data_IF_079045295762
#
_entry.id   IF_079045295762
#
_cell.length_a   1.000
_cell.length_b   1.000
_cell.length_c   1.000
_cell.angle_alpha   90.00
_cell.angle_beta   90.00
_cell.angle_gamma   90.00
#
_symmetry.space_group_name_H-M   'P 1'
#
loop_
_entity.id
_entity.type
_entity.pdbx_description
1 polymer ?
#
# COMPACT_ATOMS: atom_id res chain seq x y z
N UNK A 1 19.55 20.56 -3.30
CA UNK A 1 18.70 20.79 -4.36
C UNK A 1 18.37 19.40 -4.00
N UNK A 2 16.88 18.82 -3.80
CA UNK A 2 16.51 17.72 -3.32
C UNK A 2 16.53 16.59 -4.30
N UNK A 3 16.95 15.58 -4.24
CA UNK A 3 16.43 14.25 -5.68
C UNK A 3 15.52 14.50 -5.88
N UNK A 4 15.04 14.37 -7.02
CA UNK A 4 13.74 14.09 -7.50
C UNK A 4 13.53 12.90 -7.03
N UNK A 5 11.85 12.87 -7.06
CA UNK A 5 11.33 11.49 -6.66
C UNK A 5 11.58 10.55 -7.33
N UNK A 6 11.54 10.39 -9.09
CA UNK A 6 11.85 9.48 -9.88
C UNK A 6 13.19 9.00 -9.45
N UNK A 7 14.34 10.23 -9.08
CA UNK A 7 15.37 9.08 -9.29
C UNK A 7 15.63 8.47 -7.93
N UNK A 8 15.23 9.23 -7.09
CA UNK A 8 14.86 7.97 -5.43
C UNK A 8 14.17 6.98 -5.40
N UNK A 9 12.77 7.21 -6.04
CA UNK A 9 12.58 5.76 -6.22
C UNK A 9 12.88 4.52 -6.89
N UNK A 10 13.07 5.11 -8.52
CA UNK A 10 14.34 4.11 -9.47
C UNK A 10 15.44 3.15 -8.62
N UNK A 11 16.59 4.49 -7.42
CA UNK A 11 17.50 3.95 -6.75
C UNK A 11 17.09 2.58 -5.92
N UNK A 12 15.62 3.11 -5.35
CA UNK A 12 15.30 1.88 -4.60
C UNK A 12 14.31 1.17 -4.97
N UNK A 13 13.51 0.72 -6.17
CA UNK A 13 13.21 -0.19 -6.61
C UNK A 13 13.30 -0.80 -8.07
N UNK A 14 14.05 -0.44 -8.63
CA UNK A 14 14.56 -0.94 -10.16
C UNK A 14 17.13 -1.19 -9.22
N UNK A 15 16.97 -2.11 -8.95
CA UNK A 15 18.40 -2.49 -8.56
C UNK A 15 19.48 -3.30 -9.53
N UNK A 16 18.91 -3.53 -10.68
CA UNK A 16 19.35 -4.09 -11.59
C UNK A 16 20.24 -3.33 -12.74
N UNK A 17 21.17 -3.41 -13.26
CA UNK A 17 21.76 -2.26 -14.21
C UNK A 17 20.17 -1.95 -15.19
N UNK A 18 20.06 -0.94 -16.13
CA UNK A 18 18.85 -0.26 -17.06
C UNK A 18 19.17 -1.36 -18.33
N UNK A 19 20.39 -1.60 -18.87
CA UNK A 19 20.62 -2.42 -20.11
C UNK A 19 19.90 -3.62 -19.88
N UNK A 20 20.27 -4.04 -18.93
CA UNK A 20 19.80 -5.96 -18.43
C UNK A 20 18.20 -5.62 -17.91
N UNK A 21 17.78 -4.87 -16.96
CA UNK A 21 16.04 -4.58 -17.15
C UNK A 21 15.74 -4.39 -18.30
N UNK A 22 15.86 -3.81 -19.38
CA UNK A 22 15.42 -3.50 -20.87
C UNK A 22 15.32 -4.91 -21.56
N UNK A 23 16.35 -5.42 -21.37
CA UNK A 23 16.93 -6.54 -22.80
C UNK A 23 16.11 -7.97 -21.47
N UNK A 24 15.85 -8.34 -20.33
CA UNK A 24 14.73 -8.73 -19.73
C UNK A 24 13.18 -8.48 -20.05
N UNK A 25 12.70 -7.42 -20.03
CA UNK A 25 11.47 -7.41 -19.91
C UNK A 25 11.10 -7.15 -22.15
N UNK A 26 12.15 -6.77 -22.86
CA UNK A 26 11.73 -6.81 -23.98
C UNK A 26 11.47 -8.34 -24.82
N UNK A 27 11.86 -9.63 -23.46
CA UNK A 27 11.69 -10.72 -24.46
C UNK A 27 10.94 -11.51 -23.28
N UNK A 28 9.98 -10.41 -22.29
CA UNK A 28 8.33 -11.39 -22.22
C UNK A 28 7.87 -11.23 -23.21
N UNK A 29 7.21 -12.33 -23.07
CA UNK A 29 5.60 -12.82 -23.74
C UNK A 29 4.57 -12.03 -23.10
N UNK A 30 4.40 -11.27 -24.14
CA UNK A 30 3.00 -10.28 -23.74
C UNK A 30 1.68 -11.65 -24.26
N UNK A 31 1.57 -12.59 -24.85
CA UNK A 31 0.48 -13.49 -24.67
C UNK A 31 0.15 -13.71 -23.25
N UNK A 32 -0.96 -13.31 -23.38
CA UNK A 32 -2.19 -13.73 -22.00
C UNK A 32 -3.53 -13.77 -22.12
N UNK A 33 -3.50 -14.80 -21.44
CA UNK A 33 -5.39 -15.20 -21.22
C UNK A 33 -6.26 -13.96 -20.42
N UNK A 34 -7.03 -13.44 -21.38
CA UNK A 34 -7.65 -11.99 -20.43
C UNK A 34 -8.34 -12.74 -19.29
N UNK A 35 -8.36 -11.60 -18.15
CA UNK A 35 -8.45 -11.74 -16.91
C UNK A 35 -9.41 -10.55 -16.74
N UNK A 36 -10.81 -11.45 -16.27
CA UNK A 36 -11.69 -10.50 -16.25
C UNK A 36 -12.06 -10.03 -15.08
N UNK A 37 -10.96 -9.85 -14.01
CA UNK A 37 -11.03 -9.95 -12.53
C UNK A 37 -9.91 -8.42 -13.05
N UNK A 38 -8.70 -8.34 -13.68
CA UNK A 38 -8.15 -7.76 -13.56
C UNK A 38 -8.84 -6.40 -14.69
N UNK A 39 -9.92 -6.52 -15.95
CA UNK A 39 -10.24 -5.69 -16.48
C UNK A 39 -11.31 -4.80 -15.52
N UNK A 40 -12.20 -5.44 -14.84
CA UNK A 40 -12.88 -5.16 -13.93
C UNK A 40 -12.02 -3.91 -12.81
N UNK A 41 -10.96 -4.36 -12.50
CA UNK A 41 -10.36 -3.31 -11.62
C UNK A 41 -9.73 -2.33 -12.10
N UNK A 42 -9.39 -2.50 -13.68
CA UNK A 42 -8.36 -1.62 -14.27
C UNK A 42 -9.56 -0.45 -14.69
N UNK A 43 -10.94 -0.91 -15.15
CA UNK A 43 -11.97 -0.19 -15.65
C UNK A 43 -12.42 1.16 -14.09
N UNK A 44 -12.66 0.81 -12.87
CA UNK A 44 -12.59 0.95 -11.80
C UNK A 44 -11.38 2.25 -10.99
N UNK A 45 -10.29 1.83 -11.64
CA UNK A 45 -8.89 2.51 -11.38
C UNK A 45 -9.13 4.22 -11.71
N UNK A 46 -9.00 4.93 -10.82
CA UNK A 46 -8.79 6.03 -11.22
C UNK A 46 -7.17 6.52 -11.70
N UNK A 47 -7.53 5.95 -12.87
CA UNK A 47 -6.31 6.90 -14.07
C UNK A 47 -6.90 7.38 -15.06
N UNK A 48 -6.46 8.82 -15.61
CA UNK A 48 -7.05 9.67 -16.57
C UNK A 48 -6.88 9.04 -18.21
N UNK A 49 -5.60 8.46 -18.20
CA UNK A 49 -5.11 7.99 -19.70
C UNK A 49 -4.27 6.65 -18.95
N UNK A 50 -4.37 6.12 -20.06
CA UNK A 50 -3.36 4.15 -20.20
C UNK A 50 -3.45 2.90 -19.10
N UNK A 51 -5.19 3.14 -19.74
CA UNK A 51 -6.22 1.77 -18.89
C UNK A 51 -5.34 1.11 -19.44
N UNK A 52 -4.75 0.65 -21.03
CA UNK A 52 -4.81 -0.12 -22.07
C UNK A 52 -2.94 -0.48 -21.33
N UNK A 53 -2.42 0.13 -21.33
CA UNK A 53 -1.15 0.24 -20.38
C UNK A 53 -1.11 -0.89 -18.96
N UNK A 54 -2.27 -0.02 -18.29
CA UNK A 54 -2.08 -0.59 -16.90
C UNK A 54 -2.76 -2.05 -16.92
N UNK A 55 -3.83 -2.18 -17.35
CA UNK A 55 -4.16 -3.89 -18.02
C UNK A 55 -2.79 -4.43 -18.52
N UNK A 56 -2.62 -4.18 -19.46
CA UNK A 56 -1.46 -4.84 -20.23
C UNK A 56 -0.05 -5.21 -18.95
N UNK A 57 0.15 -4.21 -18.18
CA UNK A 57 1.43 -4.62 -17.05
C UNK A 57 0.87 -5.62 -16.02
N UNK A 58 -0.55 -5.25 -15.79
CA UNK A 58 -1.11 -6.38 -14.56
C UNK A 58 -0.93 -7.83 -15.48
N UNK A 59 -1.78 -7.72 -16.53
CA UNK A 59 -1.54 -9.06 -17.36
C UNK A 59 -0.19 -9.87 -17.43
N UNK A 60 1.05 -8.99 -17.59
CA UNK A 60 2.15 -9.21 -18.22
C UNK A 60 2.65 -10.16 -16.65
N UNK A 61 2.50 -9.03 -15.47
CA UNK A 61 2.88 -9.68 -13.96
C UNK A 61 2.27 -10.95 -13.98
N UNK A 62 0.89 -11.07 -13.94
CA UNK A 62 0.15 -12.11 -13.62
C UNK A 62 0.80 -13.37 -14.30
N UNK A 63 1.13 -13.27 -15.42
CA UNK A 63 1.99 -14.19 -16.52
C UNK A 63 2.66 -14.86 -16.38
N UNK A 64 4.16 -13.65 -15.57
CA UNK A 64 5.13 -14.24 -15.27
C UNK A 64 5.31 -14.76 -13.36
N UNK A 65 4.42 -14.04 -13.20
CA UNK A 65 4.16 -14.86 -11.94
C UNK A 65 3.25 -15.91 -11.58
N UNK A 66 3.22 -17.14 -11.88
CA UNK A 66 2.18 -17.34 -12.13
C UNK A 66 1.42 -18.43 -10.83
N UNK A 67 2.08 -18.51 -10.05
CA UNK A 67 2.36 -18.96 -8.33
C UNK A 67 1.33 -18.03 -7.49
N UNK A 68 1.23 -16.75 -8.19
CA UNK A 68 0.97 -15.36 -7.28
C UNK A 68 -0.38 -15.07 -8.12
N UNK A 69 -0.44 -14.86 -9.54
CA UNK A 69 -1.44 -14.60 -9.80
C UNK A 69 -1.85 -12.80 -10.14
N UNK A 70 -2.57 -12.64 -10.18
CA UNK A 70 -3.18 -11.30 -10.00
C UNK A 70 -4.54 -11.45 -8.50
N UNK A 71 -3.94 -10.28 -7.91
CA UNK A 71 -4.97 -10.26 -6.65
C UNK A 71 -5.38 -8.73 -6.40
N UNK A 72 -6.84 -8.43 -6.28
CA UNK A 72 -7.56 -7.22 -6.40
C UNK A 72 -7.03 -6.08 -5.46
N UNK A 73 -6.58 -4.94 -6.16
CA UNK A 73 -5.84 -4.20 -5.36
C UNK A 73 -4.62 -3.71 -6.02
N UNK A 74 -3.98 -4.87 -6.74
CA UNK A 74 -2.46 -4.72 -7.26
C UNK A 74 -3.01 -3.85 -8.53
N UNK A 75 -3.72 -3.51 -8.93
CA UNK A 75 -4.16 -2.07 -10.00
C UNK A 75 -4.01 -0.70 -9.20
N UNK A 76 -3.90 -0.90 -7.80
CA UNK A 76 -3.73 0.61 -7.31
C UNK A 76 -2.14 0.97 -7.49
N UNK A 77 -1.70 0.03 -6.79
CA UNK A 77 -0.29 -0.10 -6.49
C UNK A 77 0.53 -0.04 -7.91
N UNK A 78 0.01 -0.48 -9.27
CA UNK A 78 0.59 -0.35 -10.14
C UNK A 78 0.43 1.25 -11.03
N UNK A 79 -0.74 1.49 -10.88
CA UNK A 79 -1.34 3.24 -11.50
C UNK A 79 -0.63 4.06 -10.40
N UNK A 80 -0.27 3.84 -9.54
CA UNK A 80 0.97 4.99 -8.63
C UNK A 80 2.27 4.94 -9.18
N UNK A 81 2.92 3.64 -9.50
CA UNK A 81 4.19 3.78 -9.99
C UNK A 81 3.79 4.10 -11.89
N UNK A 82 2.97 4.12 -11.97
CA UNK A 82 2.82 5.04 -13.59
C UNK A 82 2.82 6.17 -13.22
N UNK A 83 2.24 7.24 -12.67
CA UNK A 83 2.71 8.37 -12.05
C UNK A 83 4.12 9.10 -11.97
N UNK A 84 4.84 7.75 -11.89
CA UNK A 84 6.46 8.48 -11.55
C UNK A 84 6.98 7.87 -12.19
N UNK A 85 6.95 6.24 -13.13
CA UNK A 85 8.32 5.96 -13.75
C UNK A 85 7.52 6.28 -15.26
N UNK A 86 8.36 6.85 -16.30
CA UNK A 86 7.79 7.32 -17.52
C UNK A 86 7.75 5.82 -18.78
N UNK A 87 8.79 5.17 -18.51
CA UNK A 87 9.02 3.98 -19.25
C UNK A 87 8.15 2.46 -18.59
N UNK A 88 7.95 1.65 -19.75
CA UNK A 88 6.83 0.69 -19.45
C UNK A 88 7.71 -0.13 -18.93
N UNK A 89 9.50 -0.82 -18.73
CA UNK A 89 9.92 -1.16 -18.46
C UNK A 89 10.39 -1.30 -17.19
N UNK A 90 10.58 0.17 -16.51
CA UNK A 90 10.84 0.99 -15.19
C UNK A 90 9.21 0.36 -14.21
N UNK A 91 8.05 0.69 -14.86
CA UNK A 91 7.12 0.41 -14.26
C UNK A 91 6.84 -1.05 -14.01
N UNK A 92 7.07 -2.05 -14.62
CA UNK A 92 6.99 -3.10 -14.67
C UNK A 92 8.08 -3.73 -13.36
N UNK A 93 8.86 -3.38 -13.52
CA UNK A 93 10.63 -3.22 -12.66
C UNK A 93 10.02 -3.05 -11.21
N UNK A 94 10.00 -1.64 -11.18
CA UNK A 94 9.05 -1.13 -10.01
C UNK A 94 8.42 -1.53 -9.18
N UNK A 95 7.24 -2.39 -10.02
CA UNK A 95 6.14 -2.71 -9.61
C UNK A 95 6.25 -4.32 -9.00
N UNK A 96 7.00 -4.86 -9.82
CA UNK A 96 7.57 -6.42 -9.40
C UNK A 96 8.47 -6.28 -8.03
N UNK A 97 9.34 -4.87 -7.77
CA UNK A 97 10.16 -4.93 -6.60
C UNK A 97 9.26 -4.72 -5.52
N UNK A 98 8.22 -4.09 -5.71
CA UNK A 98 7.08 -3.70 -4.48
C UNK A 98 6.48 -4.43 -4.16
N UNK A 99 6.22 -5.85 -5.15
CA UNK A 99 5.18 -6.79 -4.51
C UNK A 99 5.97 -8.02 -3.50
N UNK A 100 7.76 -7.80 -4.07
CA UNK A 100 8.47 -8.49 -3.16
C UNK A 100 8.24 -8.10 -1.63
N UNK A 101 7.54 -7.11 -1.23
CA UNK A 101 7.81 -6.36 0.29
C UNK A 101 6.24 -6.99 0.04
N UNK A 102 5.14 -6.74 -0.29
CA UNK A 102 3.57 -6.54 -0.58
C UNK A 102 3.03 -8.14 -0.03
N UNK A 103 3.85 -8.85 -0.94
CA UNK A 103 3.16 -10.81 -1.61
C UNK A 103 2.94 -11.01 0.39
N UNK A 104 4.21 -10.95 1.29
CA UNK A 104 3.70 -11.68 2.43
C UNK A 104 2.69 -11.31 3.42
N UNK A 105 2.32 -9.61 2.69
CA UNK A 105 1.05 -9.59 3.47
C UNK A 105 -0.79 -10.11 2.99
N UNK A 106 -0.31 -10.84 1.75
CA UNK A 106 -1.41 -11.35 0.92
C UNK A 106 -1.44 -12.58 1.11
N UNK A 107 -2.67 -13.26 2.02
CA UNK A 107 -3.26 -14.53 2.59
C UNK A 107 -3.49 -15.32 1.51
N UNK A 108 -3.72 -15.11 0.47
CA UNK A 108 -4.05 -16.32 -0.63
C UNK A 108 -2.74 -16.73 -0.98
N UNK A 109 -1.26 -15.86 -1.13
CA UNK A 109 -0.09 -16.63 -1.33
C UNK A 109 0.34 -17.14 -0.31
N UNK A 110 0.08 -16.25 0.96
CA UNK A 110 1.31 -16.89 2.56
C UNK A 110 0.22 -17.04 3.48
N UNK A 111 -0.67 -17.94 3.19
CA UNK A 111 -1.74 -17.62 4.99
C UNK A 111 -1.02 -17.86 6.60
N UNK A 112 -0.42 -18.63 6.32
CA UNK A 112 0.52 -18.47 7.87
C UNK A 112 1.06 -16.80 7.67
N UNK A 113 1.94 -16.67 6.74
CA UNK A 113 2.49 -15.54 7.20
C UNK A 113 1.61 -14.71 7.36
N UNK A 114 0.57 -13.73 6.77
CA UNK A 114 -0.27 -13.03 6.61
C UNK A 114 -1.14 -13.38 7.79
N UNK A 115 -1.37 -14.17 8.37
CA UNK A 115 -2.13 -14.51 9.84
C UNK A 115 -1.00 -13.77 11.40
N UNK A 116 0.64 -14.51 10.95
CA UNK A 116 1.19 -13.93 11.26
C UNK A 116 1.60 -12.57 11.90
N UNK A 117 1.76 -11.77 10.55
CA UNK A 117 1.70 -10.09 10.15
C UNK A 117 0.65 -9.84 10.42
N UNK A 118 -0.38 -9.98 10.34
CA UNK A 118 -1.34 -9.33 10.95
C UNK A 118 -2.13 -9.73 12.50
N UNK A 119 -1.38 -10.25 13.29
CA UNK A 119 -1.19 -10.36 14.86
C UNK A 119 0.02 -9.60 15.21
N UNK A 120 1.26 -9.38 14.41
CA UNK A 120 2.72 -8.32 14.32
C UNK A 120 2.46 -7.16 14.50
N UNK A 121 1.68 -6.54 13.40
CA UNK A 121 1.20 -5.06 12.93
C UNK A 121 0.23 -4.75 14.21
N UNK A 122 -0.50 -5.70 14.18
CA UNK A 122 -1.70 -5.04 15.20
C UNK A 122 -1.12 -4.77 16.74
N UNK A 123 -0.59 -5.88 17.18
CA UNK A 123 0.47 -5.06 18.49
C UNK A 123 0.78 -3.88 18.26
N UNK A 124 1.99 -3.43 17.12
CA UNK A 124 2.72 -2.54 17.47
C UNK A 124 1.62 -1.18 17.32
N UNK A 125 0.43 -1.16 15.69
CA UNK A 125 -0.30 -0.06 16.50
C UNK A 125 -0.98 0.31 17.06
N UNK A 126 -1.53 -0.68 17.89
CA UNK A 126 -2.44 -1.13 19.35
C UNK A 126 -1.19 -0.02 20.28
N UNK A 127 -0.14 -0.55 20.59
CA UNK A 127 1.30 0.17 21.18
C UNK A 127 1.28 1.97 20.91
N UNK A 128 1.26 2.07 19.45
CA UNK A 128 1.58 3.52 18.83
C UNK A 128 -0.10 4.67 18.92
N UNK A 129 -0.63 3.81 19.04
CA UNK A 129 -2.04 4.36 19.12
C UNK A 129 -2.30 5.02 21.05
N UNK A 130 -2.02 3.92 21.29
CA UNK A 130 -1.98 3.96 22.96
C UNK A 130 -1.46 5.02 23.29
N UNK A 131 0.02 5.52 22.98
CA UNK A 131 1.14 6.04 23.10
C UNK A 131 0.42 7.78 22.53
N UNK A 132 0.22 8.20 21.10
CA UNK A 132 -0.21 9.28 20.66
C UNK A 132 -1.70 9.62 21.29
N UNK A 133 -2.66 8.68 21.34
CA UNK A 133 -3.83 9.27 21.58
C UNK A 133 -4.77 7.87 22.12
N UNK A 134 -4.57 8.29 23.69
CA UNK A 134 -4.72 6.95 25.13
C UNK A 134 -6.48 6.93 24.50
N UNK A 135 -7.17 7.80 24.27
CA UNK A 135 -9.40 7.94 24.76
C UNK A 135 -9.17 7.60 22.89
N UNK A 136 -9.01 7.32 22.37
CA UNK A 136 -9.32 6.77 20.77
C UNK A 136 -8.76 4.80 20.86
N UNK A 137 -7.46 5.07 21.38
CA UNK A 137 -7.40 3.83 22.31
C UNK A 137 -7.63 2.66 22.85
N UNK A 138 -8.48 3.75 23.60
CA UNK A 138 -9.36 2.55 24.97
C UNK A 138 -10.90 2.19 24.31
N UNK A 139 -11.29 3.80 23.34
CA UNK A 139 -12.64 3.54 23.07
C UNK A 139 -12.76 2.06 21.63
N UNK A 140 -11.66 2.15 20.89
CA UNK A 140 -11.47 1.20 20.04
C UNK A 140 -11.13 -0.40 20.21
N UNK A 141 -9.92 -0.25 21.33
CA UNK A 141 -9.74 -1.63 22.23
C UNK A 141 -10.74 -2.79 22.47
N UNK A 142 -11.94 -1.49 23.40
CA UNK A 142 -13.33 -2.15 24.46
C UNK A 142 -13.82 -2.86 23.20
N UNK A 143 -13.75 -2.63 21.91
CA UNK A 143 -14.65 -3.36 20.51
C UNK A 143 -14.45 -4.41 20.32
N UNK A 144 -14.85 -5.55 20.59
CA UNK A 144 -15.04 -6.98 20.01
C UNK A 144 -14.61 -7.01 18.60
N UNK A 145 -15.67 -5.89 17.94
CA UNK A 145 -15.40 -6.03 15.97
C UNK A 145 -13.97 -5.85 15.91
N UNK A 146 -13.48 -4.87 16.77
CA UNK A 146 -11.63 -4.25 16.28
C UNK A 146 -10.89 -5.28 15.66
N UNK A 147 -10.89 -6.67 16.37
CA UNK A 147 -10.45 -7.62 15.57
C UNK A 147 -11.05 -7.67 13.92
N UNK A 148 -12.02 -7.62 13.69
CA UNK A 148 -12.54 -7.77 12.18
C UNK A 148 -12.38 -6.95 11.48
N UNK A 149 -12.29 -5.34 12.06
CA UNK A 149 -11.89 -3.89 11.11
C UNK A 149 -10.12 -4.68 11.40
N UNK A 150 -9.72 -4.51 12.01
CA UNK A 150 -8.17 -4.58 12.17
C UNK A 150 -7.89 -5.51 10.41
N UNK A 151 -8.81 -6.54 10.13
CA UNK A 151 -8.20 -7.19 8.95
C UNK A 151 -8.55 -6.51 7.60
N UNK A 152 -9.66 -5.52 7.61
CA UNK A 152 -9.91 -4.61 6.69
C UNK A 152 -8.93 -3.94 6.77
N UNK A 153 -8.78 -2.66 7.65
CA UNK A 153 -7.15 -2.14 8.04
C UNK A 153 -5.74 -2.83 7.22
N UNK A 154 -5.57 -3.82 7.09
CA UNK A 154 -4.41 -4.89 6.93
C UNK A 154 -4.69 -4.45 4.91
N UNK A 155 -5.83 -5.40 4.66
CA UNK A 155 -6.03 -4.78 2.94
C UNK A 155 -5.82 -3.30 3.08
N UNK A 156 -6.79 -2.14 3.22
CA UNK A 156 -6.38 -0.93 2.84
C UNK A 156 -4.86 -0.02 3.47
N UNK A 157 -4.26 -0.03 4.54
CA UNK A 157 -3.26 0.35 4.99
C UNK A 157 -2.14 -0.58 4.28
N UNK A 158 -1.87 -1.62 4.86
CA UNK A 158 -0.90 -2.12 4.57
C UNK A 158 -0.40 -2.94 3.00
N UNK A 159 -1.87 -3.59 2.40
CA UNK A 159 -1.18 -4.85 1.20
C UNK A 159 -1.72 -3.50 0.03
N UNK A 160 -2.30 -2.65 0.32
CA UNK A 160 -2.62 -1.13 -1.19
C UNK A 160 -2.10 -0.09 -0.44
N UNK A 161 -0.78 -0.12 0.36
CA UNK A 161 -0.24 1.22 0.56
C UNK A 161 -0.94 2.36 1.23
N UNK A 162 -2.27 2.54 1.55
CA UNK A 162 -2.53 3.29 1.63
C UNK A 162 -3.29 4.52 0.18
N UNK A 163 -3.03 3.55 -0.98
CA UNK A 163 -3.95 4.16 -1.97
C UNK A 163 -5.22 4.28 -2.25
N UNK A 164 -6.05 4.27 -1.13
CA UNK A 164 -7.76 4.51 -0.72
C UNK A 164 -7.68 5.65 0.39
N UNK A 165 -6.58 6.10 1.08
CA UNK A 165 -6.91 6.93 2.70
C UNK A 165 -6.24 8.16 2.11
N UNK A 166 -5.39 8.53 1.30
CA UNK A 166 -4.83 9.70 1.09
C UNK A 166 -5.20 9.76 -0.87
N UNK A 167 -5.15 11.22 -0.43
CA UNK A 167 -5.49 11.78 -2.07
C UNK A 167 -3.91 11.48 -2.82
N UNK A 168 -3.79 11.46 -4.13
CA UNK A 168 -2.31 11.53 -4.62
C UNK A 168 -1.66 12.38 -4.52
N UNK A 169 -1.79 13.34 -3.86
CA UNK A 169 -0.33 14.14 -3.62
C UNK A 169 -0.16 14.00 -2.44
N UNK A 170 -1.03 14.01 -1.71
CA UNK A 170 -0.16 13.15 -0.47
C UNK A 170 0.22 12.07 0.36
N UNK A 171 -0.40 10.90 -0.55
CA UNK A 171 0.36 9.90 -1.13
C UNK A 171 1.32 9.27 -1.37
N UNK A 172 2.18 10.47 -2.55
CA UNK A 172 3.09 10.24 -3.00
C UNK A 172 3.81 10.74 -1.85
N UNK A 173 3.71 11.66 -0.84
CA UNK A 173 4.70 11.72 0.11
C UNK A 173 4.51 10.54 1.30
N UNK A 174 3.75 9.89 1.17
CA UNK A 174 3.60 8.43 2.30
C UNK A 174 4.19 7.54 1.64
N UNK A 175 3.87 7.73 0.06
CA UNK A 175 4.85 6.69 -0.35
C UNK A 175 7.09 7.24 -0.64
N UNK A 176 7.14 8.30 -0.36
CA UNK A 176 8.36 8.81 -0.47
C UNK A 176 8.97 7.86 0.77
N UNK A 177 8.47 8.20 2.28
CA UNK A 177 9.07 7.70 3.08
C UNK A 177 8.92 6.08 3.12
N UNK A 178 8.02 5.74 2.66
CA UNK A 178 7.95 4.29 2.52
C UNK A 178 8.80 3.75 1.87
N UNK A 179 9.36 3.91 0.80
CA UNK A 179 9.96 3.29 -0.47
C UNK A 179 11.47 3.87 0.22
N UNK A 180 11.60 4.85 0.59
CA UNK A 180 13.07 5.18 0.84
C UNK A 180 13.54 4.37 2.57
N UNK A 181 12.50 4.41 3.48
CA UNK A 181 13.43 3.76 4.48
C UNK A 181 13.89 2.43 4.47
N UNK A 182 14.57 1.55 5.41
CA UNK A 182 15.24 0.63 5.36
C UNK A 182 14.11 -0.70 5.09
N UNK A 183 14.41 -1.73 4.46
CA UNK A 183 13.28 -2.61 4.64
C UNK A 183 12.54 -2.98 6.19
N UNK A 184 13.55 -3.28 7.11
CA UNK A 184 13.60 -4.02 8.25
C UNK A 184 12.53 -2.98 9.13
N UNK A 185 12.79 -1.61 9.15
CA UNK A 185 11.63 -0.34 9.65
C UNK A 185 10.73 -0.08 9.18
N UNK A 186 10.05 -0.41 7.31
CA UNK A 186 9.03 -0.61 7.05
C UNK A 186 7.60 -0.06 7.36
N UNK A 187 7.71 -2.04 7.99
CA UNK A 187 6.53 -2.34 8.65
C UNK A 187 6.43 -1.45 9.97
N UNK A 188 7.55 -0.86 10.94
CA UNK A 188 7.10 0.01 12.01
C UNK A 188 6.80 1.28 11.55
N UNK A 189 6.83 1.85 10.24
CA UNK A 189 6.70 3.07 9.50
C UNK A 189 5.38 3.04 9.03
N UNK A 190 4.76 1.68 8.57
CA UNK A 190 3.62 1.52 8.37
C UNK A 190 2.48 1.52 9.27
N UNK A 191 2.84 0.92 10.82
CA UNK A 191 1.97 0.69 11.60
C UNK A 191 1.84 2.33 12.22
N UNK A 192 2.91 3.07 12.37
CA UNK A 192 3.10 4.22 12.90
C UNK A 192 1.95 5.40 12.03
N UNK A 193 2.74 5.32 10.73
CA UNK A 193 1.40 5.65 9.77
C UNK A 193 0.15 5.28 9.92
N UNK A 194 -0.32 4.52 9.92
CA UNK A 194 -1.96 3.65 10.42
C UNK A 194 -2.80 4.15 11.77
N UNK A 195 -1.55 4.55 12.67
CA UNK A 195 -2.04 5.29 13.97
C UNK A 195 -2.11 6.23 13.98
N UNK A 196 -1.40 7.14 13.20
CA UNK A 196 -1.15 8.82 13.03
C UNK A 196 -2.78 9.09 12.33
N UNK A 197 -2.80 8.18 11.38
CA UNK A 197 -4.50 7.92 10.05
C UNK A 197 -4.94 8.17 11.54
N UNK A 198 -5.73 7.31 12.00
CA UNK A 198 -6.27 7.03 13.24
C UNK A 198 -6.74 7.86 14.09
N UNK A 199 -5.23 8.52 14.35
CA UNK A 199 -5.16 9.82 15.83
C UNK A 199 -5.86 10.75 15.19
N UNK A 200 -5.54 11.27 13.69
CA UNK A 200 -6.00 12.32 13.24
C UNK A 200 -7.66 12.55 12.58
N UNK A 201 -8.10 11.50 12.44
CA UNK A 201 -9.49 11.38 12.64
C UNK A 201 -10.63 11.28 13.72
N UNK A 202 -9.78 11.18 14.38
CA UNK A 202 -10.50 10.82 16.27
C UNK A 202 -11.93 11.65 16.30
N UNK A 203 -12.18 12.89 15.80
CA UNK A 203 -13.66 13.96 16.14
C UNK A 203 -14.32 12.89 15.11
N UNK A 204 -14.23 12.38 13.99
CA UNK A 204 -14.77 11.98 13.05
C UNK A 204 -15.30 10.33 13.84
N UNK A 205 -14.59 9.66 14.53
CA UNK A 205 -14.74 8.41 14.69
C UNK A 205 -15.43 8.44 16.00
N UNK A 206 -15.01 9.37 16.66
CA UNK A 206 -15.59 9.33 18.11
C UNK A 206 -17.31 9.72 18.20
N UNK A 207 -17.19 10.80 17.11
CA UNK A 207 -18.73 11.32 16.77
C UNK A 207 -19.53 10.16 16.39
N UNK A 208 -19.39 8.81 16.22
CA UNK A 208 -20.41 7.89 15.66
C UNK A 208 -20.50 6.94 16.66
N UNK A 209 -21.61 5.97 16.32
CA UNK A 209 -22.32 5.15 17.29
C UNK A 209 -20.85 3.71 17.02
N UNK A 210 -20.91 2.75 17.90
CA UNK A 210 -20.53 1.87 17.60
C UNK A 210 -20.27 1.02 16.34
N UNK A 211 -21.25 0.56 15.81
CA UNK A 211 -21.56 0.15 14.37
C UNK A 211 -20.58 0.88 13.55
N UNK A 212 -21.02 2.57 13.41
CA UNK A 212 -21.02 3.10 12.47
C UNK A 212 -19.17 3.69 12.35
N UNK A 213 -18.87 3.32 13.53
CA UNK A 213 -17.43 3.90 14.12
C UNK A 213 -16.55 2.57 13.23
N UNK A 214 -16.52 1.20 13.49
CA UNK A 214 -16.03 0.53 12.26
C UNK A 214 -16.25 0.91 10.72
N UNK A 215 -17.09 1.04 10.23
CA UNK A 215 -17.27 1.90 9.07
C UNK A 215 -16.31 2.92 8.66
N UNK A 216 -16.41 3.85 9.19
CA UNK A 216 -15.38 5.18 9.54
C UNK A 216 -14.14 5.12 9.42
N UNK A 217 -13.84 4.16 10.03
CA UNK A 217 -11.78 3.55 10.13
C UNK A 217 -11.71 3.05 9.03
N UNK A 218 -12.60 2.45 8.36
CA UNK A 218 -12.25 1.34 7.31
C UNK A 218 -12.13 2.78 6.02
N UNK A 219 -13.00 4.04 6.10
CA UNK A 219 -13.16 4.93 4.77
C UNK A 219 -12.53 6.20 5.16
N UNK A 220 -11.79 6.07 6.41
CA UNK A 220 -11.05 7.36 6.73
C UNK A 220 -9.91 8.13 5.30
N UNK A 221 -10.33 9.74 5.30
CA UNK A 221 -9.62 10.31 3.97
C UNK A 221 -8.62 11.17 4.87
N UNK A 222 -7.27 10.70 5.12
CA UNK A 222 -6.22 11.33 5.36
C UNK A 222 -5.99 12.78 4.79
N UNK A 223 -5.66 13.72 5.53
CA UNK A 223 -4.69 14.77 4.81
C UNK A 223 -3.13 14.77 5.72
N UNK A 224 -2.92 16.03 5.18
CA UNK A 224 -1.62 16.24 6.10
C UNK A 224 -0.60 15.53 6.48
N UNK A 225 -0.06 14.61 5.55
CA UNK A 225 0.81 13.49 5.73
C UNK A 225 2.05 14.10 6.31
N UNK A 226 2.93 14.98 6.43
CA UNK A 226 3.90 15.72 6.99
C UNK A 226 3.61 15.78 8.33
N UNK A 227 2.19 15.95 8.17
CA UNK A 227 1.80 16.15 10.45
C UNK A 227 1.96 14.55 10.87
N UNK A 228 1.26 13.98 10.30
CA UNK A 228 1.14 12.34 10.82
C UNK A 228 2.48 11.99 10.69
N UNK A 229 3.47 12.36 9.75
CA UNK A 229 4.66 11.59 10.13
C UNK A 229 5.80 12.16 11.06
N UNK A 230 5.81 13.48 11.36
CA UNK A 230 6.20 14.59 12.40
C UNK A 230 5.62 13.88 13.64
N UNK A 231 4.25 13.88 14.01
CA UNK A 231 3.90 12.82 14.70
C UNK A 231 4.20 11.28 15.12
N UNK A 232 4.31 10.77 14.55
CA UNK A 232 4.87 9.45 14.56
C UNK A 232 6.46 9.66 14.50
N UNK A 233 7.12 10.53 14.34
CA UNK A 233 8.79 10.07 14.17
C UNK A 233 9.60 9.51 15.11
N UNK A 234 9.68 8.54 15.88
CA UNK A 234 10.48 7.45 16.83
C UNK A 234 9.92 6.61 16.95
N UNK A 235 8.74 6.12 16.07
CA UNK A 235 8.22 4.87 16.52
C UNK A 235 8.64 3.80 15.53
N UNK A 236 9.18 4.07 14.35
CA UNK A 236 9.84 3.55 13.44
C UNK A 236 11.76 3.80 13.32
#
# INVERSE_FOLDING_TARGET
MSESRYVSWRKHLIVLEEKRCKDIFNRLDINYDNDRVIQNDVKRTNLSRDKGELELLLHLYAHVHRSDGYVQGMNNLMAMLMHVFPSRWERWWSFTRLMVYVRPMIPEFHPKWSKWFHAHWLVKYKTILRDINRQLYDVLTCDESFEEISRLMTFRWFFIWFTQTFDKQDLLIIWDALITISHHRRIGLMCAIAAGVTSQAQEEILGFDKTERTYQIINIQAHNPLEILKCVKGYY
#
